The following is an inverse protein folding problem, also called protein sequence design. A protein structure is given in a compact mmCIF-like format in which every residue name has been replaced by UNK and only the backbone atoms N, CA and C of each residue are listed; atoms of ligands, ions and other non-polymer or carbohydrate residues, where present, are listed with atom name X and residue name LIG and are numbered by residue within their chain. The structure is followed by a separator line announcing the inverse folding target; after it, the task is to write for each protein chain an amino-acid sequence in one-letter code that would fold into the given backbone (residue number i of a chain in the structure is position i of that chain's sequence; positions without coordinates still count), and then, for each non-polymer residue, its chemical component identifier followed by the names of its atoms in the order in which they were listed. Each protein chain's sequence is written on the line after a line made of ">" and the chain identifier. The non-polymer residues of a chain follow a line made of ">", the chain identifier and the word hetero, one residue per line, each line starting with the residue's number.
data_IF_189508635779
#
_entry.id   IF_189508635779
#
_cell.length_a   1.000
_cell.length_b   1.000
_cell.length_c   1.000
_cell.angle_alpha   90.00
_cell.angle_beta   90.00
_cell.angle_gamma   90.00
#
_symmetry.space_group_name_H-M   'P 1'
#
loop_
_entity.id
_entity.type
_entity.pdbx_description
1 polymer ?
#
# COMPACT_ATOMS: atom_id res chain seq x y z
N UNK A 1 -26.87 7.94 42.38
CA UNK A 1 -27.17 8.41 41.36
C UNK A 1 -26.48 9.40 40.21
N UNK A 2 -25.32 9.82 39.09
CA UNK A 2 -24.31 8.59 38.94
C UNK A 2 -25.26 8.42 37.06
N UNK A 3 -23.99 9.55 36.51
CA UNK A 3 -23.93 9.42 35.44
C UNK A 3 -22.71 10.95 34.96
N UNK A 4 -21.59 10.87 35.10
CA UNK A 4 -20.34 11.82 34.01
C UNK A 4 -19.34 11.62 33.75
N UNK A 5 -18.65 10.40 34.41
CA UNK A 5 -17.92 10.00 34.40
C UNK A 5 -17.35 9.37 32.62
N UNK A 6 -18.48 8.77 32.34
CA UNK A 6 -18.65 7.87 30.88
C UNK A 6 -18.31 8.71 29.76
N UNK A 7 -18.96 9.95 29.89
CA UNK A 7 -18.75 11.00 28.57
C UNK A 7 -17.36 11.14 27.85
N UNK A 8 -16.31 11.52 28.84
CA UNK A 8 -15.30 11.97 28.42
C UNK A 8 -14.78 10.57 27.70
N UNK A 9 -14.76 9.64 27.92
CA UNK A 9 -13.91 8.20 27.39
C UNK A 9 -14.56 7.84 26.47
N UNK A 10 -15.75 7.98 26.36
CA UNK A 10 -16.27 7.67 24.76
C UNK A 10 -16.21 8.66 24.11
N UNK A 11 -15.69 9.99 23.84
CA UNK A 11 -15.51 10.88 23.31
C UNK A 11 -13.91 10.65 22.95
N UNK A 12 -12.81 9.92 23.94
CA UNK A 12 -11.82 9.94 23.70
C UNK A 12 -11.33 8.80 22.68
N UNK A 13 -12.56 7.73 22.83
CA UNK A 13 -12.45 6.73 22.67
C UNK A 13 -13.12 6.81 20.70
N UNK A 14 -14.02 7.72 20.52
CA UNK A 14 -14.60 7.84 19.25
C UNK A 14 -13.95 8.72 18.74
N UNK A 15 -12.62 9.95 18.99
CA UNK A 15 -11.78 10.69 18.54
C UNK A 15 -10.50 9.42 17.94
N UNK A 16 -10.45 8.46 18.76
CA UNK A 16 -9.22 7.71 18.70
C UNK A 16 -9.70 6.48 17.60
N UNK A 17 -10.87 6.39 17.47
CA UNK A 17 -11.61 5.26 16.37
C UNK A 17 -11.60 6.57 15.08
N UNK A 18 -11.96 7.46 14.97
CA UNK A 18 -11.78 8.08 13.98
C UNK A 18 -10.23 8.27 13.03
N UNK A 19 -9.53 8.84 14.25
CA UNK A 19 -8.28 8.64 13.70
C UNK A 19 -7.63 7.49 13.37
N UNK A 20 -8.16 6.05 13.93
CA UNK A 20 -7.99 5.31 12.60
C UNK A 20 -8.45 4.78 11.93
N UNK A 21 -9.79 5.33 10.66
CA UNK A 21 -10.84 5.15 10.17
C UNK A 21 -10.04 5.81 8.60
N UNK A 22 -9.49 6.81 8.37
CA UNK A 22 -9.01 7.37 7.45
C UNK A 22 -7.58 7.44 7.46
N UNK A 23 -6.38 7.97 6.51
CA UNK A 23 -5.64 8.41 6.24
C UNK A 23 -5.98 9.24 5.16
N UNK A 24 -6.22 10.97 5.48
CA UNK A 24 -6.78 11.79 4.96
C UNK A 24 -6.01 12.00 3.74
N UNK A 25 -6.62 11.90 2.08
CA UNK A 25 -5.82 12.63 1.10
C UNK A 25 -5.99 13.76 0.92
N UNK A 26 -4.62 14.41 0.88
CA UNK A 26 -4.54 15.61 1.27
C UNK A 26 -4.41 16.84 0.03
N UNK A 27 -5.45 15.87 -1.35
CA UNK A 27 -5.92 16.80 -2.75
C UNK A 27 -4.79 17.13 -3.27
N UNK A 28 -3.51 16.67 -4.33
CA UNK A 28 -2.90 17.18 -5.04
C UNK A 28 -1.48 17.76 -4.49
N UNK A 29 -1.74 18.29 -3.29
CA UNK A 29 -0.35 19.05 -2.15
C UNK A 29 0.35 18.21 -1.70
N UNK A 30 0.87 17.09 -1.50
CA UNK A 30 1.61 15.87 -1.15
C UNK A 30 1.67 14.91 -1.85
N UNK A 31 2.82 14.09 -1.75
CA UNK A 31 2.82 13.24 -2.66
C UNK A 31 1.97 11.92 -2.25
N UNK A 32 1.31 11.53 -3.35
CA UNK A 32 -0.19 10.65 -3.50
C UNK A 32 -0.25 9.91 -4.37
N UNK A 33 -0.49 8.09 -4.41
CA UNK A 33 -0.80 7.06 -5.17
C UNK A 33 -2.41 8.06 -6.16
N UNK A 34 -2.19 8.43 -7.24
CA UNK A 34 -3.60 8.43 -7.89
C UNK A 34 -4.39 7.50 -7.40
N UNK A 35 -6.33 7.98 -7.71
CA UNK A 35 -7.32 7.02 -7.70
C UNK A 35 -6.98 5.64 -8.92
N UNK A 36 -6.90 4.59 -8.35
CA UNK A 36 -6.87 3.23 -9.22
C UNK A 36 -7.29 2.08 -9.01
N UNK A 37 -7.76 1.19 -9.72
CA UNK A 37 -8.46 -0.30 -9.76
C UNK A 37 -7.22 -1.23 -10.26
N UNK A 38 -7.62 -2.60 -10.20
CA UNK A 38 -6.85 -3.75 -10.61
C UNK A 38 -5.49 -3.42 -9.91
N UNK A 39 -5.19 -2.75 -8.79
CA UNK A 39 -3.09 -2.74 -8.32
C UNK A 39 -3.54 -4.03 -7.67
N UNK A 40 -2.37 -4.53 -7.26
CA UNK A 40 -2.25 -5.29 -5.79
C UNK A 40 -1.64 -4.58 -4.81
N UNK A 41 -1.54 -4.63 -3.56
CA UNK A 41 -0.89 -4.60 -2.17
C UNK A 41 -0.62 -5.68 -1.64
N UNK A 42 0.66 -5.44 -0.87
CA UNK A 42 1.04 -6.18 -0.07
C UNK A 42 1.74 -5.45 1.54
N UNK A 43 1.78 -5.70 3.07
CA UNK A 43 2.21 -5.78 3.76
C UNK A 43 3.62 -6.02 4.20
N UNK A 44 4.59 -5.02 4.12
CA UNK A 44 6.06 -5.52 4.75
C UNK A 44 6.19 -5.34 5.96
N UNK A 45 7.88 -5.25 6.63
CA UNK A 45 8.28 -4.68 7.61
C UNK A 45 9.65 -4.36 7.08
N UNK A 46 9.68 -2.88 7.27
CA UNK A 46 11.17 -2.31 6.88
C UNK A 46 11.87 -1.98 7.77
N UNK A 47 12.88 -1.97 8.04
CA UNK A 47 13.84 -1.15 9.52
C UNK A 47 12.85 -0.19 10.28
N UNK A 48 12.42 0.74 8.83
CA UNK A 48 11.54 2.10 9.57
C UNK A 48 9.80 1.26 10.01
N UNK A 49 9.62 0.16 10.09
CA UNK A 49 8.30 0.25 10.78
C UNK A 49 7.51 -1.00 9.23
N UNK A 50 6.29 -1.27 9.63
CA UNK A 50 5.42 -1.73 8.87
C UNK A 50 4.69 -0.78 7.76
N UNK A 51 5.15 -1.38 6.73
CA UNK A 51 4.51 0.00 5.35
C UNK A 51 3.69 -1.20 4.64
N UNK A 52 3.04 -0.32 3.83
CA UNK A 52 1.60 -0.90 2.83
C UNK A 52 2.56 -1.18 1.32
N UNK A 53 3.16 -1.50 0.74
CA UNK A 53 3.34 -1.56 -0.70
C UNK A 53 2.38 -1.35 -1.94
N UNK A 54 1.85 -0.67 -2.82
CA UNK A 54 1.08 -0.50 -3.67
C UNK A 54 1.51 -0.54 -5.27
N UNK A 55 1.58 -1.36 -5.95
CA UNK A 55 2.06 -1.80 -7.59
C UNK A 55 0.86 -1.72 -8.60
N UNK A 56 1.14 -0.82 -9.24
CA UNK A 56 0.71 -1.05 -10.68
C UNK A 56 -1.12 -0.23 -10.82
N UNK A 57 -1.44 -0.71 -11.44
CA UNK A 57 -3.11 -0.84 -11.94
C UNK A 57 -3.38 -0.37 -13.07
N UNK A 58 -4.69 -0.48 -13.37
CA UNK A 58 -5.31 -0.33 -15.07
C UNK A 58 -4.76 1.45 -15.57
N UNK A 59 -4.31 1.35 -16.52
CA UNK A 59 -3.03 2.73 -17.33
C UNK A 59 -2.12 3.18 -15.89
N UNK A 60 -1.81 2.33 -15.16
CA UNK A 60 -1.08 3.43 -13.79
C UNK A 60 -0.02 2.58 -13.58
N UNK A 61 1.44 3.39 -14.24
CA UNK A 61 2.98 2.25 -13.82
C UNK A 61 3.94 2.29 -12.57
N UNK A 62 3.22 2.73 -11.69
CA UNK A 62 3.35 3.61 -10.60
C UNK A 62 3.85 2.46 -9.43
N UNK A 63 5.01 2.66 -8.09
CA UNK A 63 4.77 1.92 -7.35
C UNK A 63 4.94 2.77 -5.97
N UNK A 64 3.86 2.43 -4.75
CA UNK A 64 4.17 3.17 -3.89
C UNK A 64 3.95 2.87 -2.66
N UNK A 65 5.02 3.08 -1.80
CA UNK A 65 5.05 2.82 -0.29
C UNK A 65 4.34 3.98 0.70
N UNK A 66 3.37 3.39 1.58
CA UNK A 66 2.99 4.09 2.62
C UNK A 66 3.61 3.68 4.28
N UNK A 67 4.54 4.52 4.66
CA UNK A 67 4.98 4.49 5.92
C UNK A 67 3.44 4.36 6.65
N UNK A 68 2.78 2.90 7.21
CA UNK A 68 1.39 3.04 8.01
C UNK A 68 1.80 3.91 9.03
N UNK A 69 2.89 4.30 10.28
CA UNK A 69 2.98 4.90 11.32
C UNK A 69 2.95 6.12 11.04
N UNK A 70 3.64 6.93 9.83
CA UNK A 70 3.57 8.33 9.99
C UNK A 70 2.55 8.52 8.37
N UNK A 71 1.74 8.22 7.87
CA UNK A 71 0.61 8.28 7.18
C UNK A 71 1.13 8.69 6.25
N UNK A 72 2.45 8.67 5.32
CA UNK A 72 3.13 9.42 4.44
C UNK A 72 3.21 8.61 3.24
N UNK A 73 3.31 8.50 1.72
CA UNK A 73 3.08 7.98 1.05
C UNK A 73 4.29 8.60 0.11
N UNK A 74 5.10 7.50 -0.15
CA UNK A 74 6.59 7.40 -1.03
C UNK A 74 6.60 6.72 -2.10
N UNK A 75 6.69 7.52 -3.50
CA UNK A 75 7.05 7.20 -5.21
C UNK A 75 8.47 6.27 -4.75
N UNK A 76 8.03 5.03 -5.09
CA UNK A 76 9.33 4.15 -5.60
C UNK A 76 9.93 4.49 -6.98
N UNK A 77 10.85 5.19 -7.39
CA UNK A 77 11.65 5.01 -8.57
C UNK A 77 12.73 3.92 -9.57
N UNK A 78 12.37 3.72 -10.58
CA UNK A 78 13.31 3.16 -11.10
C UNK A 78 13.41 1.61 -10.95
N UNK A 79 12.23 1.11 -10.87
CA UNK A 79 11.56 -0.26 -11.00
C UNK A 79 11.23 -0.88 -11.85
N UNK A 80 11.48 -1.70 -12.63
CA UNK A 80 11.32 -2.52 -13.66
C UNK A 80 10.35 -2.77 -14.55
N UNK A 81 9.73 -2.32 -15.72
CA UNK A 81 9.04 -2.08 -16.47
C UNK A 81 8.37 -3.80 -16.04
N UNK A 82 8.64 -4.59 -16.21
CA UNK A 82 7.81 -6.01 -16.00
C UNK A 82 6.94 -6.22 -14.99
N UNK A 83 7.53 -5.10 -13.62
CA UNK A 83 6.86 -4.89 -12.33
C UNK A 83 5.77 -4.34 -12.26
N UNK A 84 6.31 -2.91 -12.67
CA UNK A 84 5.38 -1.95 -12.40
C UNK A 84 4.21 -1.80 -13.83
N UNK A 85 4.21 -2.30 -15.18
CA UNK A 85 3.30 -2.22 -15.95
C UNK A 85 2.47 -3.42 -16.13
N UNK A 86 1.99 -3.56 -14.42
CA UNK A 86 0.99 -4.51 -14.69
C UNK A 86 -0.58 -4.11 -13.90
N UNK A 87 -1.82 -4.54 -14.20
CA UNK A 87 -3.45 -5.08 -13.87
C UNK A 87 -3.82 -6.19 -13.83
N UNK A 88 -4.46 -6.46 -12.28
CA UNK A 88 -5.19 -7.54 -12.41
C UNK A 88 -4.25 -8.57 -12.19
N UNK A 89 -2.94 -8.37 -11.46
CA UNK A 89 -1.93 -9.16 -11.09
C UNK A 89 -2.27 -9.54 -9.72
N UNK A 90 -1.49 -10.55 -9.07
CA UNK A 90 -1.01 -11.23 -7.92
C UNK A 90 0.32 -10.78 -7.18
N UNK A 91 -0.17 -9.78 -6.16
CA UNK A 91 1.60 -10.02 -5.09
C UNK A 91 1.70 -11.03 -3.83
N UNK A 92 2.24 -11.20 -3.44
CA UNK A 92 2.42 -11.82 -2.46
C UNK A 92 4.40 -11.70 -1.67
N UNK A 93 4.50 -11.62 -0.72
CA UNK A 93 5.54 -11.24 0.13
C UNK A 93 6.18 -12.85 1.02
N UNK A 94 7.27 -12.62 1.01
CA UNK A 94 8.19 -13.90 1.17
C UNK A 94 9.54 -13.25 2.77
N UNK A 95 9.33 -12.54 3.36
CA UNK A 95 10.08 -12.31 4.53
C UNK A 95 11.38 -12.84 4.58
N UNK A 96 12.94 -12.94 4.00
CA UNK A 96 13.94 -13.64 4.11
C UNK A 96 14.45 -13.42 5.27
N UNK A 97 14.27 -12.17 5.78
CA UNK A 97 14.92 -11.81 7.49
C UNK A 97 13.88 -10.48 7.88
N UNK A 98 13.92 -9.68 9.25
CA UNK A 98 13.48 -9.43 9.42
C UNK A 98 13.08 -7.86 8.75
N UNK A 99 13.85 -7.68 8.05
CA UNK A 99 14.06 -6.19 7.63
C UNK A 99 14.47 -6.50 5.40
N UNK A 100 14.52 -7.71 4.82
CA UNK A 100 14.69 -7.92 3.58
C UNK A 100 13.55 -8.72 3.16
N UNK A 101 12.82 -8.13 2.07
CA UNK A 101 11.43 -9.10 2.40
C UNK A 101 11.62 -8.96 0.47
N UNK A 102 11.16 -10.15 -0.39
CA UNK A 102 10.82 -10.46 -1.41
C UNK A 102 9.34 -10.64 -1.90
N UNK A 103 9.35 -9.55 -2.75
CA UNK A 103 7.84 -8.92 -3.30
C UNK A 103 7.71 -10.23 -4.61
N UNK A 104 6.42 -10.65 -4.59
CA UNK A 104 6.51 -11.92 -5.76
C UNK A 104 5.35 -11.50 -6.05
N UNK A 105 5.82 -11.59 -7.55
CA UNK A 105 4.58 -10.93 -8.20
C UNK A 105 4.24 -11.82 -9.35
N UNK A 106 2.72 -12.54 -9.76
CA UNK A 106 2.34 -12.83 -10.55
C UNK A 106 1.18 -12.73 -11.10
N UNK A 107 1.43 -13.45 -12.50
CA UNK A 107 -0.10 -13.38 -13.61
C UNK A 107 -0.29 -11.73 -14.02
N UNK A 108 -1.59 -11.62 -14.34
CA UNK A 108 -2.21 -9.92 -14.87
C UNK A 108 -2.02 -9.51 -15.99
N UNK A 109 -2.11 -8.24 -16.24
CA UNK A 109 -2.11 -7.93 -17.53
C UNK A 109 -1.33 -7.20 -18.23
N UNK A 110 -0.57 -6.73 -19.11
CA UNK A 110 0.14 -5.39 -19.72
C UNK A 110 -0.97 -4.56 -20.41
N UNK A 111 -1.51 -4.83 -21.06
CA UNK A 111 -2.96 -4.05 -21.99
C UNK A 111 -3.88 -5.15 -22.23
N UNK A 112 -4.53 -4.43 -22.87
CA UNK A 112 -5.90 -5.78 -23.30
C UNK A 112 -6.03 -6.65 -23.74
N UNK A 113 -4.89 -7.30 -24.61
CA UNK A 113 -4.71 -8.40 -25.34
C UNK A 113 -3.46 -9.16 -24.77
N UNK A 114 -2.98 -8.57 -23.90
CA UNK A 114 -1.36 -8.93 -23.69
C UNK A 114 -1.91 -9.93 -21.74
N UNK A 115 -1.95 -11.22 -21.39
CA UNK A 115 -1.91 -11.58 -20.67
C UNK A 115 -0.67 -11.91 -19.86
N UNK A 116 -0.65 -11.90 -18.82
CA UNK A 116 1.10 -12.40 -18.44
C UNK A 116 0.95 -13.53 -17.08
N UNK A 117 1.81 -14.48 -17.71
CA UNK A 117 1.83 -15.97 -16.96
C UNK A 117 3.35 -15.81 -16.23
N UNK A 118 4.60 -15.03 -16.31
CA UNK A 118 5.77 -15.19 -15.60
C UNK A 118 5.70 -14.62 -14.16
N UNK A 119 6.65 -14.91 -13.44
CA UNK A 119 6.76 -14.32 -12.18
C UNK A 119 7.98 -13.59 -11.97
N UNK A 120 7.74 -12.31 -11.25
CA UNK A 120 8.71 -11.12 -11.02
C UNK A 120 8.62 -10.99 -9.84
N UNK A 121 9.95 -10.94 -9.16
CA UNK A 121 10.65 -10.59 -7.73
C UNK A 121 11.03 -9.45 -7.90
N UNK A 122 10.47 -8.87 -6.29
CA UNK A 122 11.67 -6.96 -6.48
C UNK A 122 12.31 -7.39 -4.75
N UNK A 123 13.38 -7.29 -4.67
CA UNK A 123 13.60 -6.59 -2.99
C UNK A 123 13.31 -5.49 -2.88
N UNK A 124 13.09 -5.46 -1.76
CA UNK A 124 13.12 -3.77 -0.58
C UNK A 124 13.48 -3.88 0.26
#
# INVERSE_FOLDING_TARGET
>A
MGFDSEIPLIANYLLFLQDILEVPNPGGSVQWPKGRWGHSSVLITTSSGPHLLVVGGDLVYDVWLLDINKRKWKELINLPDNVTKRYWHSLSVWSVTPTTNWIIEFGGKRDVFTTISDTAVIEL
#
